data_IF_071179789907
#
_entry.id   IF_071179789907
#
_cell.length_a   1.000
_cell.length_b   1.000
_cell.length_c   1.000
_cell.angle_alpha   90.00
_cell.angle_beta   90.00
_cell.angle_gamma   90.00
#
_symmetry.space_group_name_H-M   'P 1'
#
loop_
_entity.id
_entity.type
_entity.pdbx_description
1 polymer ?
#
# COMPACT_ATOMS: atom_id res chain seq x y z
N UNK A 1 -10.13 8.04 -0.95
CA UNK A 1 -8.47 8.41 -0.99
C UNK A 1 -8.38 9.09 -2.35
N UNK A 2 -7.37 9.96 -2.47
CA UNK A 2 -7.11 11.08 -4.13
C UNK A 2 -6.01 10.35 -4.70
N UNK A 3 -5.15 9.77 -4.74
CA UNK A 3 -4.70 8.76 -5.35
C UNK A 3 -5.75 7.50 -6.38
N UNK A 4 -6.19 6.84 -5.30
CA UNK A 4 -7.25 6.21 -6.21
C UNK A 4 -8.27 6.31 -7.23
N UNK A 5 -8.76 7.99 -6.89
CA UNK A 5 -9.85 8.44 -7.00
C UNK A 5 -8.94 9.07 -8.84
N UNK A 6 -7.70 9.36 -8.50
CA UNK A 6 -7.28 9.94 -9.62
C UNK A 6 -6.56 8.73 -10.99
N UNK A 7 -6.51 7.43 -10.33
CA UNK A 7 -6.29 5.63 -10.74
C UNK A 7 -7.65 5.54 -11.59
N UNK A 8 -8.41 6.08 -11.25
CA UNK A 8 -9.89 5.81 -11.78
C UNK A 8 -10.18 3.91 -12.13
N UNK A 9 -10.01 3.58 -10.66
CA UNK A 9 -10.60 1.91 -10.88
C UNK A 9 -11.44 1.65 -11.17
N UNK A 10 -11.87 0.58 -12.34
CA UNK A 10 -13.03 -0.23 -12.46
C UNK A 10 -14.17 -0.32 -11.20
N UNK A 11 -15.00 -0.51 -11.42
CA UNK A 11 -16.17 -0.89 -10.47
C UNK A 11 -15.73 -2.49 -10.13
N UNK A 12 -15.25 -3.20 -10.70
CA UNK A 12 -14.97 -4.63 -10.26
C UNK A 12 -14.06 -4.99 -9.95
N UNK A 13 -13.36 -3.81 -9.42
CA UNK A 13 -12.09 -3.63 -8.68
C UNK A 13 -12.39 -4.02 -7.04
N UNK A 14 -11.28 -5.21 -6.55
CA UNK A 14 -12.02 -6.06 -4.95
C UNK A 14 -10.59 -6.05 -4.30
N UNK A 15 -9.29 -5.38 -4.72
CA UNK A 15 -8.29 -5.62 -3.80
C UNK A 15 -7.33 -4.46 -4.59
N UNK A 16 -6.12 -3.94 -3.78
CA UNK A 16 -4.76 -3.16 -3.99
C UNK A 16 -3.55 -3.98 -3.43
N UNK A 17 -2.84 -4.30 -4.21
CA UNK A 17 -1.48 -4.26 -4.11
C UNK A 17 -0.86 -3.72 -3.82
N UNK A 18 -0.08 -3.30 -2.70
CA UNK A 18 1.34 -2.55 -2.63
C UNK A 18 2.25 -3.22 -2.40
N UNK A 19 3.55 -2.82 -3.61
CA UNK A 19 4.76 -3.79 -3.73
C UNK A 19 5.90 -2.91 -3.24
N UNK A 20 7.11 -3.32 -2.38
CA UNK A 20 8.35 -2.72 -2.42
C UNK A 20 9.33 -2.72 -3.17
N UNK A 21 10.16 -2.35 -3.44
CA UNK A 21 11.24 -2.98 -4.08
C UNK A 21 12.40 -3.55 -3.68
N UNK A 22 12.58 -4.28 -2.64
CA UNK A 22 12.54 -5.55 -2.09
C UNK A 22 11.63 -6.64 -2.40
N UNK A 23 10.40 -6.49 -3.70
CA UNK A 23 9.73 -7.65 -3.70
C UNK A 23 8.26 -8.13 -2.80
N UNK A 24 8.40 -7.30 -1.94
CA UNK A 24 7.85 -7.27 -0.09
C UNK A 24 6.24 -7.16 -0.56
N UNK A 25 5.23 -7.06 -0.56
CA UNK A 25 4.02 -6.72 -0.74
C UNK A 25 2.67 -6.70 0.37
N UNK A 26 2.18 -6.67 0.55
CA UNK A 26 0.72 -6.48 0.93
C UNK A 26 -0.43 -6.45 0.36
N UNK A 27 -1.86 -7.18 0.75
CA UNK A 27 -3.12 -7.13 -0.02
C UNK A 27 -3.86 -6.54 0.48
N UNK A 28 -4.84 -5.52 0.40
CA UNK A 28 -5.88 -4.68 1.06
C UNK A 28 -7.03 -5.27 0.38
N UNK A 29 -8.27 -4.93 0.66
CA UNK A 29 -9.43 -4.59 0.49
C UNK A 29 -9.85 -3.09 0.17
N UNK A 30 -10.20 -3.20 -1.41
CA UNK A 30 -10.91 -1.23 -1.59
C UNK A 30 -11.24 -0.51 -0.49
N UNK A 31 -12.13 -1.46 0.75
CA UNK A 31 -12.72 -0.23 1.34
C UNK A 31 -11.35 -0.20 2.26
N UNK A 32 -10.13 -1.22 2.85
CA UNK A 32 -9.38 -0.95 3.36
C UNK A 32 -8.14 -0.06 2.79
N UNK A 33 -8.09 -0.44 1.47
CA UNK A 33 -7.36 0.58 0.77
C UNK A 33 -7.41 2.20 0.67
N UNK A 34 -8.86 2.74 0.73
CA UNK A 34 -9.36 3.78 0.55
C UNK A 34 -9.14 4.31 1.54
N UNK A 35 -9.09 3.90 3.01
CA UNK A 35 -8.92 4.60 3.97
C UNK A 35 -7.68 5.16 4.43
N UNK A 36 -6.65 4.58 3.54
CA UNK A 36 -5.06 4.65 4.05
C UNK A 36 -4.26 5.67 3.30
N UNK A 37 -2.98 6.45 3.46
CA UNK A 37 -2.59 7.02 3.14
C UNK A 37 -1.33 6.56 2.08
N UNK A 38 -0.55 7.42 1.52
CA UNK A 38 0.62 6.94 1.21
C UNK A 38 1.54 8.38 1.41
N UNK A 39 2.79 8.08 2.74
CA UNK A 39 3.14 8.99 3.31
C UNK A 39 4.94 9.46 2.39
N UNK A 40 5.03 10.38 1.89
CA UNK A 40 6.30 11.25 1.32
C UNK A 40 7.01 11.81 2.33
N UNK A 41 6.84 12.28 3.40
CA UNK A 41 6.94 13.08 4.64
C UNK A 41 6.28 12.60 6.14
N UNK A 42 7.02 12.99 7.47
CA UNK A 42 6.47 12.77 8.33
C UNK A 42 6.78 14.03 8.99
N UNK A 43 5.48 14.59 9.75
CA UNK A 43 6.12 16.07 10.35
C UNK A 43 6.13 17.07 9.07
N UNK A 44 7.11 17.89 9.04
CA UNK A 44 7.84 19.16 8.38
C UNK A 44 9.07 18.47 7.49
N UNK A 45 9.27 17.46 7.61
CA UNK A 45 10.61 16.69 7.05
C UNK A 45 10.21 15.04 6.50
N UNK A 46 10.99 14.94 5.17
CA UNK A 46 11.06 14.61 4.25
C UNK A 46 11.88 13.15 4.74
N UNK A 47 10.86 11.88 4.93
CA UNK A 47 11.06 10.43 5.43
C UNK A 47 12.49 10.21 4.70
N UNK A 48 13.20 9.96 6.25
CA UNK A 48 14.68 9.31 5.75
C UNK A 48 14.36 7.85 5.28
N UNK A 49 15.58 6.99 4.49
CA UNK A 49 15.53 6.05 3.91
C UNK A 49 15.18 5.11 4.74
N UNK A 50 15.81 5.11 6.03
CA UNK A 50 14.83 3.92 7.03
C UNK A 50 13.64 4.18 7.40
N UNK A 51 12.86 4.71 7.43
CA UNK A 51 11.33 5.09 7.29
C UNK A 51 10.74 5.21 5.93
N UNK A 52 11.37 4.73 4.99
CA UNK A 52 10.77 4.31 3.65
C UNK A 52 10.63 5.35 2.39
N UNK A 53 11.65 6.42 2.42
CA UNK A 53 11.91 7.43 1.62
C UNK A 53 11.91 6.41 0.08
N UNK A 54 11.28 7.11 -0.52
CA UNK A 54 10.54 8.22 -1.40
C UNK A 54 9.22 7.59 -0.67
N UNK A 55 8.67 6.90 -0.48
CA UNK A 55 7.06 6.56 -0.21
C UNK A 55 6.61 5.33 0.96
N UNK A 56 5.81 5.76 1.97
CA UNK A 56 5.01 4.49 2.65
C UNK A 56 4.17 4.11 2.53
N UNK A 57 2.98 3.30 3.11
CA UNK A 57 2.00 3.15 3.38
C UNK A 57 1.88 3.53 5.32
N UNK A 58 0.68 4.41 5.18
CA UNK A 58 0.20 4.64 6.42
C UNK A 58 -1.04 3.44 6.93
N UNK A 59 -1.16 2.90 7.36
CA UNK A 59 -2.26 1.58 7.61
C UNK A 59 -2.63 1.51 9.29
N UNK A 60 -3.56 2.37 9.40
CA UNK A 60 -4.30 2.89 10.71
C UNK A 60 -4.55 2.28 11.66
N UNK A 61 -5.15 1.15 11.15
CA UNK A 61 -5.34 -0.46 12.11
C UNK A 61 -4.99 -1.63 11.43
N UNK A 62 -3.59 -1.46 11.04
CA UNK A 62 -2.84 -2.49 10.74
C UNK A 62 -1.30 -2.40 11.56
N UNK A 63 -0.98 -3.52 11.65
CA UNK A 63 0.76 -4.20 12.57
C UNK A 63 1.82 -3.59 11.40
N UNK A 64 2.77 -3.14 12.37
CA UNK A 64 3.57 -1.90 11.46
C UNK A 64 4.42 -2.77 10.48
N UNK A 65 4.43 -4.14 10.27
CA UNK A 65 5.01 -4.88 8.81
C UNK A 65 4.34 -5.01 8.19
N UNK A 66 2.43 -4.48 7.75
CA UNK A 66 2.38 -4.33 6.70
C UNK A 66 2.06 -2.78 6.28
N UNK A 67 3.01 -1.86 7.23
CA UNK A 67 3.04 -0.51 6.47
C UNK A 67 4.29 -0.42 5.07
N UNK A 68 4.04 -1.15 4.41
CA UNK A 68 4.98 -1.07 3.09
C UNK A 68 5.82 0.24 2.51
N UNK A 69 6.98 -0.14 3.35
CA UNK A 69 8.11 0.81 2.99
C UNK A 69 8.85 0.66 1.43
N UNK A 70 9.00 1.82 1.31
CA UNK A 70 9.99 1.93 -0.54
C UNK A 70 9.52 1.64 -1.41
N UNK A 71 7.88 2.31 -1.25
CA UNK A 71 6.81 2.00 -2.49
C UNK A 71 7.49 2.08 -3.58
N UNK A 72 7.32 1.14 -4.94
CA UNK A 72 7.49 0.99 -6.13
C UNK A 72 6.55 0.78 -6.78
N UNK A 73 5.29 0.30 -6.79
CA UNK A 73 4.24 -0.34 -7.28
C UNK A 73 2.77 -0.24 -6.35
N UNK A 74 1.60 0.54 -6.86
CA UNK A 74 0.31 0.25 -6.47
C UNK A 74 -0.65 -0.46 -8.09
N UNK A 75 -0.99 -1.43 -7.24
CA UNK A 75 -2.11 -2.47 -8.34
C UNK A 75 -3.15 -2.45 -7.93
N UNK A 76 -4.13 -2.45 -8.59
CA UNK A 76 -5.86 -2.22 -8.15
C UNK A 76 -6.02 -3.73 -9.03
N UNK A 77 -6.91 -4.80 -8.51
CA UNK A 77 -6.76 -5.65 -8.87
C UNK A 77 -8.31 -6.53 -8.79
N UNK A 78 -8.83 -6.78 -10.23
CA UNK A 78 -10.00 -7.35 -10.00
C UNK A 78 -10.44 -8.69 -8.47
N UNK A 79 -9.66 -9.03 -8.40
CA UNK A 79 -9.21 -10.52 -7.39
C UNK A 79 -9.58 -9.85 -5.91
N UNK A 80 -10.34 -11.04 -4.62
CA UNK A 80 -10.24 -9.69 -3.63
C UNK A 80 -8.54 -10.43 -3.03
N UNK A 81 -8.74 -9.88 -1.72
CA UNK A 81 -7.76 -9.64 -0.99
C UNK A 81 -7.17 -11.31 -0.19
N UNK A 82 -8.26 -11.97 -0.14
CA UNK A 82 -7.66 -13.48 0.54
C UNK A 82 -6.88 -14.15 -0.37
N UNK A 83 -6.54 -13.96 -1.61
CA UNK A 83 -4.97 -14.13 -2.66
C UNK A 83 -3.94 -14.10 -2.42
N UNK A 84 -3.85 -13.26 -1.12
CA UNK A 84 -2.48 -12.48 -0.39
C UNK A 84 -1.90 -14.28 0.53
N UNK A 85 -0.79 -14.36 0.00
CA UNK A 85 -0.05 -15.32 0.25
C UNK A 85 -0.24 -15.49 2.33
N UNK A 86 0.09 -16.64 2.97
CA UNK A 86 0.22 -16.35 4.53
C UNK A 86 0.95 -15.77 4.60
N UNK A 87 2.68 -16.06 4.23
CA UNK A 87 3.94 -15.83 4.07
C UNK A 87 4.69 -15.08 3.53
N UNK A 88 4.84 -13.83 4.01
CA UNK A 88 5.53 -12.85 2.70
C UNK A 88 6.40 -13.48 1.75
N UNK A 89 6.43 -13.65 0.62
CA UNK A 89 7.45 -14.37 -0.18
C UNK A 89 8.91 -13.36 -0.53
N UNK A 90 9.95 -13.91 0.24
CA UNK A 90 11.26 -13.38 -0.40
C UNK A 90 11.60 -13.30 -1.64
#
# INVERSE_FOLDING_TARGET
SDLLQKARPNEDSASVTIRSVTGYYRRFSMTEANGYMIATQVGDETLSHGHGFPARLVAHDKRGFEWVKWITDIEVNRTGKWLQPPLPLQ
#
